data_IF_969898986522
#
_entry.id   IF_969898986522
#
_cell.length_a   1.000
_cell.length_b   1.000
_cell.length_c   1.000
_cell.angle_alpha   90.00
_cell.angle_beta   90.00
_cell.angle_gamma   90.00
#
_symmetry.space_group_name_H-M   'P 1'
#
loop_
_entity.id
_entity.type
_entity.pdbx_description
1 polymer ?
#
# COMPACT_ATOMS: atom_id res chain seq x y z
N UNK A 1 9.29 24.09 29.88
CA UNK A 1 9.67 22.77 30.30
C UNK A 1 8.56 21.26 30.63
N UNK A 2 7.93 21.02 29.10
CA UNK A 2 6.88 20.69 29.55
C UNK A 2 6.99 18.50 30.09
N UNK A 3 6.74 19.08 31.33
CA UNK A 3 6.95 17.13 31.99
C UNK A 3 6.08 15.99 31.40
N UNK A 4 6.84 15.11 30.43
CA UNK A 4 6.00 14.39 29.64
C UNK A 4 5.32 12.89 30.45
N UNK A 5 4.55 12.88 30.70
CA UNK A 5 3.74 11.77 31.56
C UNK A 5 3.93 10.48 31.18
N UNK A 6 4.74 10.35 30.12
CA UNK A 6 4.55 9.26 29.01
C UNK A 6 6.21 8.34 30.33
N UNK A 7 5.48 7.85 30.62
CA UNK A 7 6.74 6.15 31.43
C UNK A 7 6.77 5.64 30.60
N UNK A 8 8.31 5.31 29.74
CA UNK A 8 8.75 3.97 28.98
C UNK A 8 8.11 3.00 29.52
N UNK A 9 7.55 2.50 28.64
CA UNK A 9 6.64 0.96 28.72
C UNK A 9 8.05 -0.31 28.83
N UNK A 10 7.83 -0.90 29.72
CA UNK A 10 8.92 -2.08 29.82
C UNK A 10 8.98 -3.06 28.38
N UNK A 11 10.54 -3.33 28.08
CA UNK A 11 10.48 -4.44 26.94
C UNK A 11 9.36 -5.09 26.55
N UNK A 12 8.60 -6.04 27.55
CA UNK A 12 7.75 -6.82 27.18
C UNK A 12 6.42 -6.33 26.68
N UNK A 13 6.16 -5.28 27.49
CA UNK A 13 4.83 -4.19 26.91
C UNK A 13 5.22 -3.71 25.35
N UNK A 14 6.87 -3.29 25.13
CA UNK A 14 6.46 -2.79 23.74
C UNK A 14 6.55 -3.91 23.07
N UNK A 15 7.28 -4.96 23.01
CA UNK A 15 6.90 -6.17 21.99
C UNK A 15 5.99 -6.28 22.01
N UNK A 16 5.09 -6.84 23.13
CA UNK A 16 3.25 -6.92 22.79
C UNK A 16 2.69 -5.73 21.99
N UNK A 17 2.90 -4.94 21.89
CA UNK A 17 2.16 -3.44 21.68
C UNK A 17 3.03 -4.17 19.68
N UNK A 18 4.20 -4.09 19.73
CA UNK A 18 4.33 -4.61 17.96
C UNK A 18 4.19 -5.24 17.52
N UNK A 19 3.93 -6.89 18.03
CA UNK A 19 3.55 -7.60 17.57
C UNK A 19 1.62 -7.41 17.68
N UNK A 20 0.93 -7.29 18.33
CA UNK A 20 -0.46 -6.55 17.96
C UNK A 20 -0.39 -5.75 16.73
N UNK A 21 0.19 -4.84 16.27
CA UNK A 21 0.54 -3.64 15.98
C UNK A 21 0.60 -4.47 14.21
N UNK A 22 1.81 -5.58 14.64
CA UNK A 22 2.25 -6.29 13.04
C UNK A 22 0.94 -6.95 12.68
N UNK A 23 -0.18 -7.86 13.76
CA UNK A 23 -0.87 -8.85 13.62
C UNK A 23 -1.39 -8.68 12.13
N UNK A 24 -2.06 -7.60 11.46
CA UNK A 24 -2.95 -7.44 10.62
C UNK A 24 -2.25 -7.46 9.12
N UNK A 25 -1.00 -7.15 9.65
CA UNK A 25 0.09 -7.21 8.14
C UNK A 25 0.26 -8.55 8.14
N UNK A 26 1.08 -9.63 8.89
CA UNK A 26 0.87 -10.58 9.43
C UNK A 26 -0.14 -11.76 8.63
N UNK A 27 -1.34 -11.28 8.70
CA UNK A 27 -2.68 -12.02 8.71
C UNK A 27 -2.90 -11.58 6.96
N UNK A 28 -2.59 -10.52 6.31
CA UNK A 28 -2.83 -10.05 5.30
C UNK A 28 -1.69 -10.84 4.20
N UNK A 29 -0.15 -10.93 4.40
CA UNK A 29 0.04 -11.82 3.98
C UNK A 29 0.33 -13.24 3.61
N UNK A 30 -0.46 -13.51 5.16
CA UNK A 30 -0.41 -15.31 4.79
C UNK A 30 -1.57 -15.08 4.26
N UNK A 31 -2.41 -14.13 4.20
CA UNK A 31 -3.91 -14.87 3.12
C UNK A 31 -3.34 -14.16 1.73
N UNK A 32 -2.37 -13.64 1.41
CA UNK A 32 -1.76 -13.02 0.10
C UNK A 32 -1.44 -14.60 -0.59
N UNK A 33 -0.38 -15.27 -0.19
CA UNK A 33 0.44 -16.60 -0.19
C UNK A 33 -0.64 -17.69 -0.24
N UNK A 34 -1.61 -17.67 0.31
CA UNK A 34 -2.49 -18.55 0.43
C UNK A 34 -3.67 -18.43 -1.03
N UNK A 35 -3.64 -17.49 -1.50
CA UNK A 35 -4.41 -16.67 -2.41
C UNK A 35 -3.41 -17.42 -4.42
N UNK A 36 -2.11 -17.21 -3.91
CA UNK A 36 -1.08 -16.98 -5.06
C UNK A 36 -1.26 -18.86 -4.98
N UNK A 37 -0.86 -19.48 -4.07
CA UNK A 37 -1.50 -20.88 -3.55
C UNK A 37 -2.19 -21.60 -4.63
N UNK A 38 -3.76 -20.58 -4.69
CA UNK A 38 -4.85 -21.48 -4.83
C UNK A 38 -4.55 -20.91 -6.32
N UNK A 39 -3.78 -19.86 -7.04
CA UNK A 39 -4.01 -19.79 -8.25
C UNK A 39 -2.60 -20.11 -8.97
N UNK A 40 -1.99 -20.87 -7.93
CA UNK A 40 -0.64 -21.93 -8.99
C UNK A 40 -1.92 -23.41 -9.01
N UNK A 41 -2.94 -23.30 -8.24
CA UNK A 41 -3.77 -24.87 -8.68
C UNK A 41 -4.26 -25.00 -10.06
N UNK A 42 -4.66 -23.58 -10.55
CA UNK A 42 -5.78 -23.42 -11.23
C UNK A 42 -4.97 -23.14 -12.75
N UNK A 43 -3.68 -22.41 -12.36
CA UNK A 43 -2.92 -21.02 -13.66
C UNK A 43 -2.02 -22.65 -13.88
N UNK A 44 -1.62 -23.19 -13.11
CA UNK A 44 0.01 -23.65 -12.80
C UNK A 44 0.96 -22.97 -12.68
N UNK A 45 2.29 -23.11 -12.19
CA UNK A 45 3.21 -22.14 -11.80
C UNK A 45 3.55 -22.09 -10.37
N UNK A 46 4.70 -21.58 -10.02
CA UNK A 46 5.04 -21.36 -8.73
C UNK A 46 4.16 -20.32 -7.86
N UNK A 47 3.70 -20.83 -6.64
CA UNK A 47 3.04 -19.16 -6.10
C UNK A 47 3.59 -18.12 -5.84
N UNK A 48 4.93 -18.23 -6.24
CA UNK A 48 5.90 -17.10 -5.40
C UNK A 48 6.01 -16.17 -6.46
N UNK A 49 6.37 -16.78 -7.94
CA UNK A 49 6.18 -15.99 -9.29
C UNK A 49 4.93 -15.41 -9.54
N UNK A 50 3.84 -16.03 -9.23
CA UNK A 50 2.53 -15.33 -9.57
C UNK A 50 2.07 -14.30 -8.53
N UNK A 51 2.63 -14.46 -7.28
CA UNK A 51 2.67 -13.43 -6.41
C UNK A 51 3.53 -12.22 -6.81
N UNK A 52 4.79 -12.09 -7.14
CA UNK A 52 5.60 -11.37 -7.86
C UNK A 52 4.94 -10.75 -9.09
N UNK A 53 4.51 -11.51 -9.91
CA UNK A 53 3.74 -10.85 -10.94
C UNK A 53 2.64 -9.46 -10.85
N UNK A 54 1.42 -10.39 -10.17
CA UNK A 54 0.80 -9.64 -9.39
C UNK A 54 0.80 -8.06 -8.37
N UNK A 55 2.01 -8.33 -7.96
CA UNK A 55 2.61 -7.08 -7.30
C UNK A 55 3.14 -5.88 -8.60
N UNK A 56 3.93 -6.70 -9.61
CA UNK A 56 4.63 -5.50 -10.58
C UNK A 56 3.21 -4.99 -11.49
N UNK A 57 2.28 -5.82 -11.78
CA UNK A 57 1.18 -5.07 -12.42
C UNK A 57 0.20 -4.44 -11.59
N UNK A 58 -0.07 -4.50 -10.27
CA UNK A 58 -1.03 -3.74 -9.48
C UNK A 58 0.72 -2.20 -9.29
N UNK A 59 1.84 -2.19 -9.03
CA UNK A 59 2.31 -1.29 -9.23
C UNK A 59 1.95 -0.46 -10.56
N UNK A 60 2.13 -1.07 -12.03
CA UNK A 60 2.25 -0.45 -13.09
C UNK A 60 0.56 0.50 -13.06
N UNK A 61 -0.44 -0.30 -12.69
CA UNK A 61 -1.60 0.04 -12.77
C UNK A 61 -1.61 1.43 -11.56
N UNK A 62 -1.27 1.61 -10.31
CA UNK A 62 -1.12 2.59 -9.58
C UNK A 62 -0.38 3.65 -9.73
N UNK A 63 0.80 3.70 -10.68
CA UNK A 63 1.47 4.15 -11.65
C UNK A 63 0.44 5.47 -12.88
N UNK A 64 -0.03 4.53 -13.21
CA UNK A 64 -0.78 4.88 -14.28
C UNK A 64 -1.91 5.80 -13.74
N UNK A 65 -2.73 5.62 -12.44
CA UNK A 65 -3.73 6.21 -12.20
C UNK A 65 -2.72 7.94 -11.62
N UNK A 66 -1.82 7.50 -10.88
CA UNK A 66 -1.22 8.44 -10.72
C UNK A 66 -0.86 9.53 -11.69
N UNK A 67 -0.26 9.20 -12.68
CA UNK A 67 0.06 9.58 -13.76
C UNK A 67 -1.11 10.68 -14.60
N UNK A 68 -2.53 9.54 -14.68
CA UNK A 68 -3.59 10.33 -15.67
C UNK A 68 -4.14 11.28 -14.26
N UNK A 69 -4.09 11.10 -12.93
CA UNK A 69 -4.61 12.21 -11.86
C UNK A 69 -3.86 13.21 -12.45
N UNK A 70 -2.42 13.22 -12.24
CA UNK A 70 -1.67 14.42 -12.02
C UNK A 70 -1.86 15.18 -13.84
N UNK A 71 -2.12 14.51 -14.81
CA UNK A 71 -2.15 15.08 -16.33
C UNK A 71 -3.52 16.18 -16.43
N UNK A 72 -4.66 15.26 -15.16
CA UNK A 72 -5.67 15.77 -14.91
C UNK A 72 -5.83 17.03 -14.71
N UNK A 73 -5.20 17.25 -13.44
CA UNK A 73 -5.10 17.93 -12.59
C UNK A 73 -4.28 19.37 -13.14
N UNK A 74 -3.29 19.34 -13.80
CA UNK A 74 -2.86 20.25 -14.84
C UNK A 74 -3.30 20.46 -15.75
N UNK A 75 -4.19 20.27 -16.54
CA UNK A 75 -5.10 19.92 -17.68
C UNK A 75 -6.33 21.33 -16.74
N UNK A 76 -6.82 20.75 -16.05
CA UNK A 76 -7.62 21.37 -15.22
C UNK A 76 -7.13 23.21 -15.04
N UNK A 77 -5.68 22.99 -14.54
CA UNK A 77 -5.42 24.22 -14.30
C UNK A 77 -4.86 25.26 -14.85
N UNK A 78 -4.66 24.61 -16.18
CA UNK A 78 -4.25 25.66 -17.47
C UNK A 78 -5.71 26.35 -18.09
N UNK A 79 -6.91 25.19 -18.05
CA UNK A 79 -8.22 25.62 -18.34
C UNK A 79 -8.54 26.66 -17.71
N UNK A 80 -8.22 27.23 -16.25
CA UNK A 80 -8.62 27.78 -15.94
C UNK A 80 -8.00 29.20 -15.62
N UNK A 81 -7.02 29.41 -16.47
CA UNK A 81 -6.08 30.30 -16.67
C UNK A 81 -6.23 31.47 -17.75
N UNK A 82 -6.90 30.35 -18.56
CA UNK A 82 -7.22 31.41 -20.08
C UNK A 82 -8.86 31.77 -20.14
N UNK A 83 -10.14 31.55 -18.95
CA UNK A 83 -10.77 32.14 -19.25
C UNK A 83 -10.65 33.58 -18.14
N UNK A 84 -9.76 34.50 -18.15
CA UNK A 84 -9.49 35.81 -17.53
C UNK A 84 -9.10 37.07 -18.36
N UNK A 85 -9.30 36.71 -19.53
CA UNK A 85 -9.19 37.68 -20.33
C UNK A 85 -10.38 38.30 -21.01
N UNK A 86 -11.41 39.34 -20.21
CA UNK A 86 -12.28 39.81 -20.78
C UNK A 86 -12.44 40.88 -20.13
#
# INVERSE_FOLDING_TARGET
MGNSTAHPLSRDETVTVLLDALAPYIAATRRAIGIAHAMATVVGGEPLDLLNDAIADYRLRERLVRVTYRALREHQSHGSAATHEK
#
